data_IF_403467959268
#
_entry.id   IF_403467959268
#
_cell.length_a   1.000
_cell.length_b   1.000
_cell.length_c   1.000
_cell.angle_alpha   90.00
_cell.angle_beta   90.00
_cell.angle_gamma   90.00
#
_symmetry.space_group_name_H-M   'P 1'
#
loop_
_entity.id
_entity.type
_entity.pdbx_description
1 polymer ?
#
# COMPACT_ATOMS: atom_id res chain seq x y z
N UNK A 1 17.02 -36.25 -9.14
CA UNK A 1 17.31 -36.17 -10.39
C UNK A 1 15.65 -35.43 -10.60
N UNK A 2 14.50 -36.30 -10.35
CA UNK A 2 12.74 -35.60 -11.03
C UNK A 2 13.05 -34.60 -10.58
N UNK A 3 13.10 -34.16 -9.22
CA UNK A 3 13.26 -33.10 -8.50
C UNK A 3 14.05 -31.47 -9.20
N UNK A 4 15.13 -31.99 -9.77
CA UNK A 4 16.19 -31.26 -10.37
C UNK A 4 15.44 -30.86 -12.02
N UNK A 5 14.96 -31.90 -12.75
CA UNK A 5 14.06 -31.83 -13.80
C UNK A 5 13.02 -30.55 -13.71
N UNK A 6 12.07 -31.05 -13.01
CA UNK A 6 11.18 -29.97 -12.58
C UNK A 6 11.89 -28.30 -12.13
N UNK A 7 13.28 -28.40 -11.15
CA UNK A 7 13.07 -27.00 -11.26
C UNK A 7 13.84 -26.38 -12.08
N UNK A 8 14.02 -27.23 -12.96
CA UNK A 8 14.93 -26.76 -14.23
C UNK A 8 14.04 -25.88 -15.60
N UNK A 9 12.58 -26.97 -15.43
CA UNK A 9 11.51 -26.44 -15.95
C UNK A 9 10.46 -25.13 -15.33
N UNK A 10 10.75 -25.34 -13.97
CA UNK A 10 10.31 -24.02 -13.62
C UNK A 10 11.02 -22.59 -13.98
N UNK A 11 12.41 -22.77 -13.68
CA UNK A 11 13.44 -21.72 -14.48
C UNK A 11 13.28 -21.14 -15.81
N UNK A 12 12.98 -22.10 -16.80
CA UNK A 12 13.09 -21.92 -17.92
C UNK A 12 11.50 -20.91 -17.83
N UNK A 13 9.84 -21.53 -17.62
CA UNK A 13 9.16 -20.76 -17.90
C UNK A 13 9.18 -19.67 -16.95
N UNK A 14 10.07 -19.13 -15.62
CA UNK A 14 10.31 -18.18 -15.31
C UNK A 14 11.05 -17.21 -15.78
N UNK A 15 12.07 -17.88 -16.55
CA UNK A 15 12.50 -17.42 -17.74
C UNK A 15 11.65 -16.75 -19.32
N UNK A 16 11.04 -17.32 -19.60
CA UNK A 16 9.83 -16.69 -20.42
C UNK A 16 8.87 -16.16 -20.47
N UNK A 17 8.10 -15.94 -19.13
CA UNK A 17 7.32 -15.07 -18.51
C UNK A 17 8.01 -13.49 -18.21
N UNK A 18 9.45 -13.62 -17.67
CA UNK A 18 10.06 -12.53 -17.72
C UNK A 18 10.61 -11.98 -19.22
N UNK A 19 10.85 -12.24 -20.30
CA UNK A 19 10.87 -11.81 -21.27
C UNK A 19 9.45 -10.84 -22.41
N UNK A 20 8.47 -12.02 -21.89
CA UNK A 20 7.04 -11.62 -22.18
C UNK A 20 6.45 -9.99 -21.61
N UNK A 21 6.81 -9.94 -20.28
CA UNK A 21 6.96 -8.61 -19.24
C UNK A 21 8.13 -7.63 -19.82
N UNK A 22 9.25 -7.73 -20.06
CA UNK A 22 9.76 -6.84 -20.98
C UNK A 22 8.95 -6.26 -22.65
N UNK A 23 8.68 -7.70 -22.96
CA UNK A 23 7.52 -6.96 -24.48
C UNK A 23 6.62 -6.33 -24.28
N UNK A 24 6.38 -6.69 -22.76
CA UNK A 24 4.99 -5.74 -22.53
C UNK A 24 5.07 -4.93 -22.48
N UNK A 25 6.07 -4.23 -21.74
CA UNK A 25 6.40 -2.60 -21.09
C UNK A 25 6.80 -1.62 -22.48
N UNK A 26 7.78 -2.61 -23.44
CA UNK A 26 7.77 -2.06 -25.01
C UNK A 26 6.88 -1.37 -25.64
N UNK A 27 5.44 -1.94 -25.40
CA UNK A 27 4.35 -2.02 -26.38
C UNK A 27 3.22 -1.15 -26.15
N UNK A 28 2.85 -0.30 -26.88
CA UNK A 28 0.90 -0.05 -26.67
C UNK A 28 -0.21 -0.65 -26.49
N UNK A 29 -1.39 -0.25 -25.82
CA UNK A 29 -2.09 -0.93 -25.67
C UNK A 29 -2.98 -1.92 -26.63
N UNK A 30 -2.78 -1.22 -27.75
CA UNK A 30 -3.58 -2.18 -28.84
C UNK A 30 -2.71 -3.49 -29.33
N UNK A 31 -1.42 -3.85 -28.84
CA UNK A 31 -0.46 -4.94 -28.82
C UNK A 31 -0.66 -5.38 -27.71
N UNK A 32 -0.44 -4.58 -26.80
CA UNK A 32 -0.88 -5.71 -25.20
C UNK A 32 -1.58 -6.61 -24.51
N UNK A 33 -2.85 -6.74 -25.37
CA UNK A 33 -3.73 -7.72 -25.02
C UNK A 33 -3.69 -9.04 -25.37
N UNK A 34 -2.93 -9.29 -26.33
CA UNK A 34 -2.36 -10.71 -26.55
C UNK A 34 -1.46 -10.98 -25.81
N UNK A 35 -0.55 -10.14 -25.71
CA UNK A 35 0.71 -10.65 -24.75
C UNK A 35 0.20 -10.58 -23.46
N UNK A 36 -0.53 -10.15 -22.89
CA UNK A 36 -1.47 -10.68 -21.45
C UNK A 36 -1.88 -11.42 -21.64
N UNK A 37 -2.66 -11.79 -22.42
CA UNK A 37 -3.51 -12.98 -22.41
C UNK A 37 -2.35 -14.85 -22.77
N UNK A 38 -1.54 -14.20 -23.53
CA UNK A 38 -0.65 -15.26 -23.08
C UNK A 38 0.60 -15.50 -21.92
N UNK A 39 0.73 -14.09 -21.01
CA UNK A 39 1.17 -14.19 -19.56
C UNK A 39 0.22 -14.90 -18.54
N UNK A 40 -1.05 -14.54 -18.75
CA UNK A 40 -2.24 -15.12 -18.33
C UNK A 40 -1.95 -16.71 -17.87
N UNK A 41 -2.19 -17.20 -19.48
CA UNK A 41 -2.09 -18.81 -19.49
C UNK A 41 -0.86 -19.80 -19.48
N UNK A 42 0.66 -18.70 -19.63
CA UNK A 42 1.93 -19.07 -19.21
C UNK A 42 1.72 -19.48 -17.34
N UNK A 43 0.93 -18.41 -16.44
CA UNK A 43 1.12 -18.03 -15.41
C UNK A 43 0.25 -19.29 -14.58
N UNK A 44 -0.74 -19.36 -15.17
CA UNK A 44 -1.75 -20.67 -14.85
C UNK A 44 -1.34 -22.20 -15.13
N UNK A 45 -0.23 -22.37 -16.18
CA UNK A 45 0.27 -23.61 -16.26
C UNK A 45 1.42 -23.82 -15.65
N UNK A 46 2.17 -22.49 -15.06
CA UNK A 46 3.32 -22.41 -13.75
C UNK A 46 2.16 -22.80 -12.32
N UNK A 47 1.34 -22.22 -11.82
CA UNK A 47 0.76 -22.82 -11.17
C UNK A 47 0.24 -23.89 -11.21
N UNK A 48 -0.38 -24.56 -12.08
CA UNK A 48 -0.57 -25.81 -12.33
C UNK A 48 0.57 -27.03 -11.89
N UNK A 49 1.87 -26.34 -12.00
CA UNK A 49 3.43 -27.35 -12.38
C UNK A 49 3.39 -26.89 -10.65
N UNK A 50 3.36 -25.92 -9.82
CA UNK A 50 3.49 -26.06 -8.63
C UNK A 50 2.73 -26.49 -7.41
N UNK A 51 1.66 -27.10 -7.88
CA UNK A 51 0.57 -27.76 -6.78
C UNK A 51 1.03 -29.30 -7.31
N UNK A 52 1.48 -29.60 -8.64
CA UNK A 52 1.88 -30.70 -8.83
C UNK A 52 3.30 -31.12 -8.45
N UNK A 53 3.97 -30.28 -8.40
CA UNK A 53 5.62 -30.49 -7.55
C UNK A 53 4.86 -30.53 -5.81
N UNK A 54 4.44 -29.98 -5.67
CA UNK A 54 3.94 -30.08 -3.89
C UNK A 54 2.78 -31.48 -3.40
N UNK A 55 2.27 -31.56 -4.27
CA UNK A 55 1.58 -32.66 -4.14
C UNK A 55 2.83 -34.43 -4.39
N UNK A 56 4.17 -34.19 -5.09
CA UNK A 56 4.85 -34.75 -5.13
C UNK A 56 5.83 -34.33 -3.81
N UNK A 57 6.40 -33.56 -3.32
CA UNK A 57 6.59 -33.15 -2.43
C UNK A 57 6.40 -33.94 -1.04
N UNK A 58 5.11 -33.87 -1.09
CA UNK A 58 4.18 -34.14 0.07
C UNK A 58 4.29 -36.05 0.24
N UNK A 59 4.36 -36.23 -0.94
CA UNK A 59 4.21 -37.97 -1.01
C UNK A 59 5.77 -38.50 -0.78
N UNK A 60 6.74 -37.60 -1.41
CA UNK A 60 7.81 -38.08 -0.52
C UNK A 60 8.38 -37.88 0.66
N UNK A 61 7.47 -36.97 1.44
CA UNK A 61 7.76 -36.48 2.69
C UNK A 61 6.82 -37.54 3.61
N UNK A 62 5.67 -38.18 2.97
CA UNK A 62 4.98 -39.72 3.63
C UNK A 62 6.21 -40.35 3.24
N UNK A 63 6.69 -41.28 2.86
CA UNK A 63 7.60 -42.38 2.33
C UNK A 63 8.43 -42.23 3.43
N UNK A 64 9.11 -41.08 3.49
CA UNK A 64 10.38 -41.13 4.36
C UNK A 64 9.63 -40.76 5.76
N UNK A 65 9.06 -40.39 5.97
CA UNK A 65 7.81 -40.82 7.38
C UNK A 65 7.94 -42.29 7.50
N UNK A 66 7.40 -42.45 6.64
CA UNK A 66 7.05 -44.43 6.64
C UNK A 66 8.57 -44.86 7.26
N UNK A 67 9.55 -44.71 6.09
CA UNK A 67 10.75 -45.44 6.42
C UNK A 67 11.49 -45.26 7.58
N UNK A 68 11.26 -44.23 8.05
CA UNK A 68 11.79 -43.16 9.28
C UNK A 68 11.31 -44.12 10.68
N UNK A 69 9.49 -44.02 10.39
CA UNK A 69 9.04 -44.62 11.65
C UNK A 69 9.05 -46.89 11.60
N UNK A 70 9.18 -47.16 10.26
CA UNK A 70 9.32 -48.77 10.18
C UNK A 70 10.75 -48.92 10.81
N UNK A 71 11.87 -48.00 11.31
CA UNK A 71 12.72 -48.38 12.23
C UNK A 71 12.95 -48.29 13.99
N UNK A 72 11.74 -47.79 14.46
CA UNK A 72 11.60 -48.42 15.60
C UNK A 72 10.58 -49.48 16.43
N UNK A 73 9.45 -49.94 15.41
CA UNK A 73 8.43 -50.76 15.90
C UNK A 73 9.19 -51.69 15.00
N UNK A 74 10.21 -52.77 15.12
CA UNK A 74 10.17 -54.39 15.07
C UNK A 74 9.84 -54.84 16.35
N UNK A 75 8.77 -55.34 16.88
CA UNK A 75 8.24 -56.24 18.51
C UNK A 75 9.01 -57.54 17.25
N UNK A 76 9.70 -57.69 19.10
CA UNK A 76 10.77 -58.83 19.07
C UNK A 76 9.45 -59.97 19.02
N UNK A 77 9.28 -61.06 19.16
CA UNK A 77 8.17 -62.14 19.53
C UNK A 77 8.70 -62.72 20.61
N UNK A 78 7.94 -62.62 21.60
CA UNK A 78 8.18 -63.91 22.48
C UNK A 78 7.77 -65.40 22.33
N UNK A 79 9.13 -66.39 22.34
CA UNK A 79 8.90 -67.72 23.11
C UNK A 79 9.60 -67.64 23.95
N UNK A 80 9.36 -69.02 24.33
CA UNK A 80 10.22 -69.24 26.08
C UNK A 80 11.46 -70.23 25.95
N UNK A 81 12.14 -69.81 26.79
CA UNK A 81 12.81 -70.69 27.92
C UNK A 81 14.57 -71.12 27.00
N UNK A 82 15.54 -70.84 28.43
CA UNK A 82 16.65 -71.50 28.32
C UNK A 82 17.83 -70.52 27.47
N UNK A 83 18.42 -70.51 28.30
CA UNK A 83 20.17 -69.90 28.75
C UNK A 83 20.17 -68.79 29.45
N UNK A 84 21.13 -69.69 30.39
CA UNK A 84 22.07 -68.58 31.63
C UNK A 84 22.91 -67.21 30.93
N UNK A 85 23.10 -66.71 31.97
CA UNK A 85 24.17 -65.45 31.76
C UNK A 85 23.93 -64.41 31.14
N UNK A 86 23.57 -63.05 31.71
CA UNK A 86 24.96 -62.47 32.65
C UNK A 86 23.94 -61.33 32.93
N UNK A 87 23.98 -60.96 34.57
CA UNK A 87 23.67 -59.79 34.73
C UNK A 87 24.18 -58.42 34.10
N UNK A 88 23.94 -57.19 33.97
CA UNK A 88 24.16 -55.96 33.07
C UNK A 88 26.02 -55.77 33.63
N UNK A 89 27.06 -56.14 33.29
CA UNK A 89 27.91 -55.41 33.60
C UNK A 89 27.80 -54.34 33.56
N UNK A 90 27.42 -53.71 34.95
CA UNK A 90 28.20 -52.33 35.52
C UNK A 90 29.72 -52.23 35.54
N UNK A 91 30.05 -52.00 34.47
CA UNK A 91 31.41 -51.49 34.23
C UNK A 91 31.60 -51.02 35.37
N UNK A 92 32.30 -51.23 36.18
CA UNK A 92 32.72 -50.48 37.51
C UNK A 92 34.41 -49.55 36.78
N UNK A 93 33.83 -48.45 35.94
CA UNK A 93 34.73 -47.73 35.72
C UNK A 93 34.95 -46.84 36.82
N UNK A 94 36.70 -46.96 36.47
CA UNK A 94 37.15 -46.09 37.34
C UNK A 94 36.70 -44.83 38.01
N UNK A 95 36.87 -44.39 39.20
CA UNK A 95 36.69 -42.97 39.63
C UNK A 95 36.89 -42.35 38.47
N UNK A 96 37.95 -41.88 38.07
CA UNK A 96 39.23 -41.42 37.34
C UNK A 96 38.15 -41.35 35.90
N UNK A 97 37.77 -42.54 35.31
CA UNK A 97 36.84 -42.97 34.08
C UNK A 97 35.85 -42.34 33.74
N UNK A 98 35.06 -42.46 35.26
CA UNK A 98 33.40 -41.90 35.48
C UNK A 98 33.76 -40.61 35.49
N UNK A 99 34.56 -39.57 35.76
CA UNK A 99 35.04 -38.57 36.41
C UNK A 99 35.07 -38.05 34.69
N UNK A 100 35.79 -38.32 34.17
CA UNK A 100 36.12 -38.13 32.29
C UNK A 100 34.93 -38.67 31.46
N UNK A 101 33.73 -39.62 32.17
CA UNK A 101 32.57 -39.67 30.97
C UNK A 101 31.48 -38.69 31.50
N UNK A 102 31.85 -38.01 32.50
CA UNK A 102 30.78 -37.03 33.21
C UNK A 102 31.23 -36.01 32.41
N UNK A 103 32.58 -35.84 32.53
CA UNK A 103 33.06 -34.46 31.83
C UNK A 103 32.76 -34.14 30.64
N UNK A 104 33.26 -35.46 29.33
CA UNK A 104 32.85 -35.68 27.94
C UNK A 104 31.55 -35.37 27.88
N UNK A 105 30.46 -36.18 28.49
CA UNK A 105 28.89 -35.71 28.55
C UNK A 105 28.54 -34.17 28.64
N UNK A 106 28.77 -33.66 29.55
CA UNK A 106 29.01 -32.20 29.74
C UNK A 106 29.43 -31.46 28.66
N UNK A 107 30.51 -31.74 27.89
CA UNK A 107 31.03 -31.10 27.16
C UNK A 107 30.16 -31.12 25.50
N UNK A 108 29.41 -32.84 25.30
CA UNK A 108 28.66 -32.90 24.31
C UNK A 108 27.17 -32.32 24.39
N UNK A 109 26.41 -32.17 25.64
CA UNK A 109 25.34 -31.50 26.13
C UNK A 109 25.42 -30.00 25.66
N UNK A 110 26.50 -29.48 25.93
CA UNK A 110 27.12 -27.76 25.68
C UNK A 110 27.00 -27.90 24.28
N UNK A 111 27.63 -28.47 23.46
CA UNK A 111 28.05 -28.52 22.27
C UNK A 111 26.46 -28.87 21.62
N UNK A 112 25.59 -29.80 22.02
CA UNK A 112 24.22 -29.79 21.81
C UNK A 112 23.47 -28.58 21.30
N UNK A 113 23.78 -28.05 22.89
CA UNK A 113 22.88 -26.62 23.40
C UNK A 113 23.39 -25.48 22.66
N UNK A 114 24.17 -25.44 22.30
CA UNK A 114 25.14 -23.89 21.10
C UNK A 114 24.49 -24.31 20.33
N UNK A 115 24.31 -25.84 19.55
CA UNK A 115 23.90 -25.99 18.00
C UNK A 115 22.75 -25.52 18.07
N UNK A 116 21.83 -26.04 19.30
CA UNK A 116 20.89 -25.61 19.46
C UNK A 116 19.84 -24.19 19.49
N UNK A 117 20.85 -23.02 20.13
CA UNK A 117 20.43 -22.09 19.99
C UNK A 117 21.22 -21.56 18.21
N UNK A 118 22.03 -21.61 18.00
CA UNK A 118 22.56 -20.98 16.74
C UNK A 118 21.50 -21.54 15.54
N UNK A 119 20.40 -22.75 15.54
CA UNK A 119 19.62 -22.79 15.04
C UNK A 119 18.94 -22.20 15.08
N UNK A 120 18.32 -21.74 16.53
CA UNK A 120 17.02 -21.05 16.73
C UNK A 120 17.09 -19.64 15.83
N UNK A 121 18.34 -19.07 15.98
CA UNK A 121 19.06 -17.97 15.73
C UNK A 121 18.58 -17.55 14.17
N UNK A 122 19.30 -18.77 13.72
CA UNK A 122 18.91 -19.06 12.10
C UNK A 122 17.68 -19.06 11.25
N UNK A 123 16.98 -19.92 12.04
CA UNK A 123 15.50 -19.79 11.73
C UNK A 123 14.98 -18.61 11.88
N UNK A 124 15.23 -17.64 13.20
CA UNK A 124 14.51 -16.26 13.39
C UNK A 124 14.79 -15.11 12.35
N UNK A 125 16.13 -15.46 12.11
CA UNK A 125 16.95 -13.96 11.15
C UNK A 125 16.41 -14.84 9.48
N UNK A 126 16.45 -15.95 9.12
CA UNK A 126 15.12 -16.22 7.74
C UNK A 126 13.54 -16.10 8.01
N UNK A 127 13.36 -16.19 9.18
CA UNK A 127 11.98 -15.58 9.26
C UNK A 127 11.69 -14.01 8.98
N UNK A 128 12.42 -13.32 9.79
CA UNK A 128 12.73 -11.77 9.69
C UNK A 128 13.28 -11.25 8.04
N UNK A 129 13.98 -12.30 7.13
CA UNK A 129 14.78 -11.73 6.00
C UNK A 129 13.25 -12.12 5.30
N UNK A 130 12.43 -12.69 5.37
CA UNK A 130 11.22 -13.46 4.65
C UNK A 130 10.18 -12.12 4.79
N UNK A 131 9.94 -11.90 6.23
CA UNK A 131 9.04 -10.76 6.86
C UNK A 131 9.74 -9.56 5.96
N UNK A 132 10.91 -9.17 5.91
CA UNK A 132 11.12 -7.73 5.48
C UNK A 132 11.14 -7.97 3.53
N UNK A 133 11.33 -9.17 2.95
CA UNK A 133 11.04 -9.33 1.89
C UNK A 133 9.53 -8.66 1.33
N UNK A 134 8.75 -9.31 2.01
CA UNK A 134 7.09 -9.37 2.07
C UNK A 134 7.11 -7.82 1.97
N UNK A 135 7.47 -7.29 3.20
CA UNK A 135 7.31 -5.29 3.16
C UNK A 135 8.19 -4.46 2.62
N UNK A 136 9.00 -5.07 1.24
CA UNK A 136 9.91 -4.54 0.70
C UNK A 136 8.73 -4.80 -0.42
N UNK A 137 7.78 -5.53 -0.93
CA UNK A 137 7.29 -5.52 -1.97
C UNK A 137 6.21 -5.20 -1.98
N UNK A 138 5.02 -5.07 -0.80
CA UNK A 138 4.37 -3.96 -0.11
C UNK A 138 5.21 -2.55 -0.32
N UNK A 139 5.88 -2.20 0.20
CA UNK A 139 5.98 -0.85 -0.15
C UNK A 139 6.15 -0.49 -1.76
N UNK A 140 6.96 -1.38 -2.49
CA UNK A 140 7.26 -1.19 -3.93
C UNK A 140 5.41 -0.65 -4.33
N UNK A 141 4.78 -2.02 -4.02
CA UNK A 141 3.10 -1.65 -4.67
C UNK A 141 2.90 -0.11 -4.17
N UNK A 142 2.99 0.02 -2.35
CA UNK A 142 2.53 1.65 -2.47
C UNK A 142 2.81 2.49 -3.21
N UNK A 143 4.29 2.54 -3.05
CA UNK A 143 5.09 3.48 -3.96
C UNK A 143 4.72 3.98 -5.52
N UNK A 144 4.07 2.65 -5.96
CA UNK A 144 3.46 2.50 -7.82
C UNK A 144 2.08 3.24 -7.27
N UNK A 145 1.42 2.95 -6.60
CA UNK A 145 -0.27 3.56 -6.22
C UNK A 145 -0.05 5.10 -5.93
N UNK A 146 1.17 5.40 -5.73
CA UNK A 146 1.15 6.95 -4.20
C UNK A 146 1.24 7.53 -6.08
N UNK A 147 2.31 7.00 -6.76
CA UNK A 147 2.72 7.48 -7.89
C UNK A 147 1.70 7.98 -9.12
N UNK A 148 0.96 6.55 -9.32
CA UNK A 148 -0.50 6.40 -9.98
C UNK A 148 -1.45 7.77 -9.98
N UNK A 149 -1.88 7.62 -8.43
CA UNK A 149 -2.91 8.60 -7.72
C UNK A 149 -2.21 10.29 -7.71
N UNK A 150 -0.72 10.12 -7.49
CA UNK A 150 -0.16 11.85 -7.62
C UNK A 150 -0.52 12.22 -9.11
N UNK A 151 -0.24 11.44 -9.81
CA UNK A 151 -0.27 11.41 -11.68
C UNK A 151 -1.97 11.97 -12.09
N UNK A 152 -2.77 10.94 -11.39
CA UNK A 152 -4.38 11.34 -11.76
C UNK A 152 -4.76 12.48 -10.98
N UNK A 153 -4.69 12.41 -10.26
CA UNK A 153 -4.92 13.91 -9.31
C UNK A 153 -4.20 15.59 -9.91
N UNK A 154 -3.19 15.43 -10.57
CA UNK A 154 -2.55 16.05 -11.50
C UNK A 154 -2.99 16.49 -13.03
N UNK A 155 -3.55 15.40 -13.75
CA UNK A 155 -4.46 15.38 -14.43
C UNK A 155 -6.11 16.01 -14.41
N UNK A 156 -6.46 15.27 -13.56
CA UNK A 156 -7.93 16.15 -12.74
C UNK A 156 -7.44 17.15 -12.56
N UNK A 157 -6.95 17.52 -12.54
CA UNK A 157 -6.42 19.05 -11.28
C UNK A 157 -6.39 19.92 -12.62
N UNK A 158 -5.41 19.82 -13.72
CA UNK A 158 -5.31 20.23 -15.11
C UNK A 158 -6.66 20.12 -15.76
N UNK A 159 -7.57 18.98 -15.84
CA UNK A 159 -9.03 19.57 -16.55
C UNK A 159 -9.68 20.05 -15.86
N UNK A 160 -10.19 21.28 -14.40
CA UNK A 160 -10.62 21.72 -13.28
C UNK A 160 -10.29 22.96 -14.14
N UNK A 161 -8.41 23.23 -14.15
CA UNK A 161 -8.36 24.22 -14.54
C UNK A 161 -8.31 24.99 -15.78
N UNK A 162 -8.78 23.95 -16.84
CA UNK A 162 -9.29 24.16 -18.12
C UNK A 162 -10.15 24.35 -18.33
N UNK A 163 -11.16 23.90 -17.26
CA UNK A 163 -12.91 24.10 -17.63
C UNK A 163 -13.26 25.43 -16.88
N UNK A 164 -12.30 25.74 -16.26
CA UNK A 164 -12.08 26.97 -15.09
C UNK A 164 -11.76 28.15 -16.63
N UNK A 165 -11.31 27.93 -16.77
CA UNK A 165 -10.38 28.75 -18.01
C UNK A 165 -11.13 29.36 -19.39
N UNK A 166 -12.20 27.92 -19.33
CA UNK A 166 -12.90 28.39 -20.94
C UNK A 166 -14.81 28.81 -20.12
N UNK A 167 -15.45 28.65 -18.88
CA UNK A 167 -16.13 29.24 -18.24
C UNK A 167 -15.82 30.71 -18.09
N UNK A 168 -14.57 31.18 -17.77
CA UNK A 168 -13.95 32.81 -17.69
C UNK A 168 -13.94 33.38 -19.19
N UNK A 169 -13.27 32.57 -19.89
CA UNK A 169 -13.78 33.25 -21.37
C UNK A 169 -15.31 33.61 -21.74
N UNK A 170 -16.10 32.54 -21.91
CA UNK A 170 -17.39 32.54 -21.76
C UNK A 170 -17.87 33.48 -21.16
N UNK A 171 -18.10 33.69 -19.59
CA UNK A 171 -18.36 34.68 -18.96
C UNK A 171 -17.56 36.14 -19.63
N UNK A 172 -16.94 36.56 -19.78
CA UNK A 172 -16.24 37.43 -20.59
C UNK A 172 -16.53 37.51 -22.01
N UNK A 173 -17.07 36.66 -22.36
CA UNK A 173 -18.06 36.58 -23.93
C UNK A 173 -19.65 36.96 -23.57
N UNK A 174 -20.12 36.91 -22.46
CA UNK A 174 -21.63 37.04 -22.06
C UNK A 174 -21.56 38.64 -21.61
N UNK A 175 -20.25 39.05 -20.76
CA UNK A 175 -20.13 40.51 -20.25
C UNK A 175 -20.62 40.93 -21.56
N UNK A 176 -19.54 41.20 -22.32
CA UNK A 176 -19.65 41.57 -23.69
C UNK A 176 -20.58 42.53 -24.38
N UNK A 177 -21.09 40.67 -24.23
CA UNK A 177 -22.71 41.27 -25.06
C UNK A 177 -23.71 41.59 -24.53
N UNK A 178 -24.23 41.73 -22.83
CA UNK A 178 -24.89 42.63 -22.46
C UNK A 178 -24.08 43.71 -22.39
N UNK A 179 -23.06 44.36 -22.22
CA UNK A 179 -22.52 45.37 -22.56
C UNK A 179 -23.22 46.20 -23.47
N UNK A 180 -23.08 45.19 -24.75
CA UNK A 180 -23.41 45.90 -26.44
C UNK A 180 -24.80 46.02 -25.99
N UNK A 181 -26.06 44.96 -25.62
CA UNK A 181 -27.37 44.94 -25.04
C UNK A 181 -27.50 46.79 -24.80
N UNK A 182 -26.69 46.62 -23.51
CA UNK A 182 -26.84 48.05 -22.63
C UNK A 182 -26.77 49.24 -23.76
N UNK A 183 -25.95 49.48 -24.10
CA UNK A 183 -25.89 50.08 -25.45
C UNK A 183 -26.55 50.50 -26.27
N UNK A 184 -27.54 49.09 -26.60
CA UNK A 184 -28.19 49.66 -27.85
C UNK A 184 -29.57 49.70 -27.39
N UNK A 185 -30.05 49.50 -25.92
CA UNK A 185 -31.04 50.07 -25.47
C UNK A 185 -31.18 51.31 -24.85
N UNK A 186 -29.90 51.81 -24.49
CA UNK A 186 -29.30 53.58 -24.43
C UNK A 186 -30.07 54.23 -25.76
N UNK A 187 -29.69 53.84 -26.81
CA UNK A 187 -29.88 54.22 -28.10
C UNK A 187 -31.67 54.58 -28.53
N UNK A 188 -31.71 53.61 -28.11
CA UNK A 188 -33.66 53.07 -28.44
C UNK A 188 -34.04 54.11 -27.76
N UNK A 189 -33.63 54.35 -26.19
CA UNK A 189 -34.07 55.07 -24.96
C UNK A 189 -33.91 56.76 -25.41
N UNK A 190 -32.88 56.95 -26.11
CA UNK A 190 -32.53 58.48 -26.56
C UNK A 190 -33.57 58.52 -27.61
N UNK A 191 -33.61 57.51 -28.89
CA UNK A 191 -34.97 57.87 -29.55
C UNK A 191 -36.08 58.02 -29.46
N UNK A 192 -36.85 57.37 -28.29
CA UNK A 192 -38.16 57.97 -28.10
C UNK A 192 -38.63 59.19 -27.22
N UNK A 193 -37.07 59.51 -26.72
CA UNK A 193 -37.16 60.69 -26.11
C UNK A 193 -36.78 61.59 -26.97
N UNK A 194 -36.45 61.54 -28.18
CA UNK A 194 -36.60 62.47 -29.29
C UNK A 194 -37.96 62.33 -29.86
N UNK A 195 -38.14 61.39 -30.00
CA UNK A 195 -39.78 61.13 -30.34
C UNK A 195 -40.86 61.57 -29.70
N UNK A 196 -40.59 61.44 -28.28
CA UNK A 196 -41.57 61.97 -27.31
C UNK A 196 -41.58 64.29 -27.34
N UNK A 197 -39.85 64.41 -27.58
CA UNK A 197 -39.87 65.52 -27.77
C UNK A 197 -40.55 66.38 -29.22
N UNK A 198 -40.58 65.07 -30.28
CA UNK A 198 -41.27 65.88 -31.67
C UNK A 198 -42.34 65.65 -31.26
N UNK A 199 -43.48 65.06 -30.74
CA UNK A 199 -44.91 64.66 -30.26
C UNK A 199 -45.13 65.33 -28.90
N UNK A 200 -44.30 65.95 -28.51
CA UNK A 200 -44.68 67.04 -27.17
C UNK A 200 -44.94 68.38 -27.95
N UNK A 201 -45.78 68.74 -29.32
CA UNK A 201 -47.05 69.67 -29.60
C UNK A 201 -48.41 69.30 -30.24
N UNK A 202 -48.90 68.16 -29.48
CA UNK A 202 -50.17 67.95 -29.45
C UNK A 202 -51.29 67.39 -28.24
N UNK A 203 -51.94 67.90 -27.80
CA UNK A 203 -52.19 68.34 -26.30
C UNK A 203 -52.87 66.96 -25.52
N UNK A 204 -52.76 66.55 -24.38
CA UNK A 204 -54.11 66.22 -23.55
C UNK A 204 -55.46 65.50 -24.36
N UNK A 205 -55.69 64.98 -23.69
CA UNK A 205 -56.98 64.63 -23.66
C UNK A 205 -57.45 63.06 -22.39
N UNK A 206 -57.59 63.88 -21.59
CA UNK A 206 -58.39 63.17 -20.74
C UNK A 206 -59.99 63.10 -20.78
N UNK A 207 -60.20 61.46 -20.91
CA UNK A 207 -61.61 61.04 -21.27
C UNK A 207 -62.14 60.78 -19.57
N UNK A 208 -62.67 61.15 -18.98
CA UNK A 208 -63.87 60.72 -17.99
C UNK A 208 -65.17 59.76 -18.68
N UNK A 209 -65.74 58.97 -17.93
CA UNK A 209 -66.85 58.05 -18.67
C UNK A 209 -67.92 58.61 -18.08
N UNK A 210 -68.90 59.25 -19.20
CA UNK A 210 -70.64 59.22 -19.11
C UNK A 210 -71.50 58.58 -19.03
N UNK A 211 -72.00 57.83 -17.97
CA UNK A 211 -73.90 57.34 -17.84
C UNK A 211 -74.59 58.12 -17.92
N UNK A 212 -75.50 57.71 -18.57
CA UNK A 212 -76.99 57.83 -18.65
C UNK A 212 -77.70 56.57 -19.99
N UNK A 213 -78.53 56.12 -19.87
CA UNK A 213 -79.59 55.84 -20.11
C UNK A 213 -80.65 56.00 -20.81
N UNK A 214 -81.37 55.23 -22.22
CA UNK A 214 -82.84 55.68 -22.27
C UNK A 214 -82.90 54.85 -23.20
N UNK A 215 -83.82 53.71 -23.48
CA UNK A 215 -84.91 53.02 -24.18
C UNK A 215 -85.03 53.84 -26.21
N UNK A 216 -85.00 53.18 -26.92
CA UNK A 216 -86.43 53.73 -27.96
C UNK A 216 -85.96 53.47 -29.68
N UNK A 217 -86.19 52.69 -30.49
CA UNK A 217 -86.25 53.01 -31.96
C UNK A 217 -85.27 52.36 -32.61
N UNK A 218 -85.48 51.44 -33.84
CA UNK A 218 -84.81 50.90 -34.92
C UNK A 218 -86.29 51.74 -36.19
N UNK A 219 -85.59 52.41 -37.14
CA UNK A 219 -85.06 51.47 -37.90
C UNK A 219 -83.87 52.33 -39.23
N UNK A 220 -83.69 51.46 -40.02
CA UNK A 220 -82.05 51.74 -40.81
C UNK A 220 -80.82 52.14 -40.55
N UNK A 221 -80.01 50.23 -41.38
CA UNK A 221 -78.34 50.81 -41.61
C UNK A 221 -78.32 51.61 -42.70
N UNK A 222 -77.02 52.47 -42.66
CA UNK A 222 -76.48 52.48 -43.58
C UNK A 222 -74.82 52.21 -42.88
N UNK A 223 -74.03 51.02 -43.52
CA UNK A 223 -72.95 50.59 -43.03
C UNK A 223 -71.94 51.58 -43.84
N UNK A 224 -71.18 52.00 -42.32
CA UNK A 224 -69.59 52.22 -42.77
C UNK A 224 -68.89 51.29 -42.07
N UNK A 225 -68.19 50.16 -42.58
CA UNK A 225 -66.97 49.84 -42.00
C UNK A 225 -66.15 50.88 -40.99
N UNK A 226 -65.54 50.41 -40.64
CA UNK A 226 -63.99 50.62 -39.70
C UNK A 226 -64.44 51.33 -38.66
N UNK A 227 -64.44 50.83 -37.31
CA UNK A 227 -63.82 51.15 -36.04
C UNK A 227 -63.46 49.92 -35.10
N UNK A 228 -61.63 49.90 -35.83
CA UNK A 228 -61.31 48.46 -35.08
C UNK A 228 -61.15 49.21 -33.71
N UNK A 229 -61.51 48.34 -32.77
CA UNK A 229 -62.09 48.60 -31.59
C UNK A 229 -60.46 47.84 -30.68
N UNK A 230 -59.70 47.96 -32.26
CA UNK A 230 -58.29 46.85 -31.80
C UNK A 230 -57.33 48.12 -31.93
N UNK A 231 -56.07 48.68 -31.42
CA UNK A 231 -55.42 49.99 -32.14
C UNK A 231 -54.67 49.39 -33.47
N UNK A 232 -54.54 50.35 -34.78
CA UNK A 232 -54.23 50.46 -35.84
C UNK A 232 -53.54 49.31 -36.28
N UNK A 233 -54.39 48.78 -37.45
CA UNK A 233 -53.67 47.49 -38.39
C UNK A 233 -52.77 46.86 -38.07
N UNK A 234 -53.46 45.77 -37.04
CA UNK A 234 -53.29 44.60 -36.86
C UNK A 234 -54.50 43.53 -37.30
N UNK A 235 -53.91 42.83 -38.62
CA UNK A 235 -54.57 42.16 -39.33
C UNK A 235 -55.42 40.70 -38.63
N UNK A 236 -56.70 40.52 -39.04
CA UNK A 236 -56.83 39.27 -38.16
C UNK A 236 -56.14 38.14 -38.14
N UNK A 237 -55.36 37.76 -39.95
CA UNK A 237 -54.28 37.05 -40.31
C UNK A 237 -52.88 37.15 -39.46
N UNK A 238 -52.46 38.11 -38.64
CA UNK A 238 -51.39 38.51 -37.99
C UNK A 238 -51.86 37.95 -36.53
N UNK A 239 -52.33 38.04 -36.09
CA UNK A 239 -52.72 37.74 -34.78
C UNK A 239 -53.21 35.98 -35.17
N UNK A 240 -53.59 35.40 -35.68
CA UNK A 240 -53.70 34.50 -36.12
C UNK A 240 -52.56 33.43 -36.46
N UNK A 241 -51.81 34.09 -36.73
CA UNK A 241 -50.05 33.54 -37.20
C UNK A 241 -49.62 33.57 -35.78
N UNK A 242 -49.47 34.66 -35.22
CA UNK A 242 -48.85 35.26 -33.93
C UNK A 242 -49.36 33.92 -32.75
N UNK A 243 -50.45 33.59 -32.65
CA UNK A 243 -51.13 32.57 -31.74
C UNK A 243 -50.43 31.27 -32.71
N UNK A 244 -50.17 30.75 -33.84
CA UNK A 244 -49.91 29.69 -34.01
C UNK A 244 -48.16 29.69 -34.00
N UNK A 245 -47.95 30.62 -33.65
CA UNK A 245 -45.68 30.35 -33.21
C UNK A 245 -46.05 30.75 -31.74
N UNK A 246 -47.03 31.50 -31.07
CA UNK A 246 -47.27 31.09 -29.66
C UNK A 246 -47.32 29.85 -28.95
N UNK A 247 -48.53 29.08 -29.88
CA UNK A 247 -48.29 27.45 -28.98
C UNK A 247 -47.57 26.43 -29.86
N UNK A 248 -46.61 26.74 -30.60
CA UNK A 248 -45.72 26.21 -31.14
C UNK A 248 -44.76 26.03 -29.74
N UNK A 249 -44.12 27.33 -29.45
CA UNK A 249 -43.33 27.74 -28.37
C UNK A 249 -43.75 27.10 -26.74
N UNK A 250 -45.20 27.09 -26.77
CA UNK A 250 -45.66 26.68 -25.80
C UNK A 250 -45.77 25.29 -25.36
N UNK A 251 -45.63 24.22 -26.97
CA UNK A 251 -45.24 23.42 -27.03
C UNK A 251 -43.84 22.75 -26.60
N UNK A 252 -43.06 23.84 -27.23
CA UNK A 252 -41.36 23.58 -26.91
C UNK A 252 -41.17 23.88 -25.47
N UNK A 253 -41.68 24.33 -24.70
CA UNK A 253 -41.73 25.18 -23.50
C UNK A 253 -41.95 24.13 -22.78
N UNK A 254 -43.38 22.91 -23.01
CA UNK A 254 -43.85 21.96 -22.28
C UNK A 254 -42.92 20.62 -22.18
N UNK A 255 -42.33 20.62 -23.29
CA UNK A 255 -41.46 19.45 -23.82
C UNK A 255 -40.33 19.75 -22.85
N UNK A 256 -39.74 20.66 -22.87
CA UNK A 256 -38.36 21.33 -22.09
C UNK A 256 -38.38 21.25 -20.52
N UNK A 257 -39.83 21.97 -20.05
CA UNK A 257 -40.28 21.23 -18.67
C UNK A 257 -40.46 19.91 -17.92
N UNK A 258 -40.17 19.30 -19.22
CA UNK A 258 -40.60 17.81 -19.00
C UNK A 258 -39.48 17.12 -19.16
N UNK A 259 -38.03 17.54 -20.01
CA UNK A 259 -36.97 16.98 -20.00
C UNK A 259 -35.96 17.42 -18.80
N UNK A 260 -36.73 18.67 -18.00
CA UNK A 260 -35.71 19.33 -17.42
C UNK A 260 -36.33 18.48 -15.63
N UNK A 261 -37.71 18.04 -15.77
CA UNK A 261 -37.74 17.24 -14.70
C UNK A 261 -37.39 15.78 -14.53
N UNK A 262 -37.27 15.01 -15.74
CA UNK A 262 -36.25 14.45 -15.73
C UNK A 262 -35.29 14.20 -15.13
N UNK A 263 -34.16 15.28 -15.93
CA UNK A 263 -33.11 15.52 -15.31
C UNK A 263 -32.75 15.78 -14.08
N UNK A 264 -33.68 16.28 -13.29
CA UNK A 264 -33.94 16.22 -11.57
C UNK A 264 -34.10 15.14 -11.10
N UNK A 265 -34.90 14.71 -11.38
CA UNK A 265 -35.20 13.29 -10.86
C UNK A 265 -33.77 12.28 -10.99
N UNK A 266 -33.19 12.46 -11.90
CA UNK A 266 -31.55 12.32 -12.17
C UNK A 266 -30.45 12.03 -11.30
N UNK A 267 -30.45 13.85 -11.02
CA UNK A 267 -29.65 14.51 -10.25
C UNK A 267 -29.55 13.75 -9.11
N UNK A 268 -30.97 13.91 -8.74
CA UNK A 268 -31.44 13.71 -7.26
C UNK A 268 -31.37 11.89 -6.80
N UNK A 269 -31.51 11.15 -7.97
CA UNK A 269 -30.61 9.63 -7.65
C UNK A 269 -29.24 10.06 -6.98
N UNK A 270 -28.87 10.63 -8.28
CA UNK A 270 -27.28 10.43 -8.38
C UNK A 270 -26.69 10.80 -7.03
N UNK A 271 -27.45 12.12 -6.24
CA UNK A 271 -26.78 12.82 -5.33
C UNK A 271 -27.37 11.84 -4.10
N UNK A 272 -28.40 11.26 -4.27
CA UNK A 272 -28.91 9.97 -2.89
C UNK A 272 -27.65 8.82 -2.98
N UNK A 273 -26.98 8.10 -4.79
CA UNK A 273 -26.11 7.80 -4.05
C UNK A 273 -24.84 8.40 -3.62
N UNK A 274 -24.59 9.35 -3.85
CA UNK A 274 -23.17 9.39 -3.58
C UNK A 274 -23.46 10.32 -2.06
N UNK A 275 -24.46 10.46 -1.57
CA UNK A 275 -24.50 10.59 -0.25
C UNK A 275 -24.28 9.28 0.57
N UNK A 276 -25.27 8.16 0.19
CA UNK A 276 -24.38 6.69 0.57
C UNK A 276 -23.36 6.13 0.46
N UNK A 277 -23.13 6.66 -0.62
CA UNK A 277 -21.05 6.32 -0.78
C UNK A 277 -20.43 6.79 0.19
N UNK A 278 -20.97 8.05 0.65
CA UNK A 278 -20.30 8.94 1.59
C UNK A 278 -19.78 8.27 3.19
N UNK A 279 -21.12 8.23 3.11
CA UNK A 279 -21.81 7.71 4.20
C UNK A 279 -21.05 6.68 4.94
N UNK A 280 -20.61 5.26 3.82
CA UNK A 280 -20.52 4.17 4.01
C UNK A 280 -18.46 4.13 3.86
N UNK A 281 -17.96 5.42 3.04
CA UNK A 281 -16.41 5.86 3.18
C UNK A 281 -16.48 6.50 4.67
N UNK A 282 -16.86 6.96 5.14
CA UNK A 282 -16.66 7.41 6.87
C UNK A 282 -16.89 6.36 7.52
N UNK A 283 -17.82 5.44 7.65
CA UNK A 283 -17.61 4.28 7.85
C UNK A 283 -16.63 3.43 8.08
N UNK A 284 -15.80 3.33 6.70
CA UNK A 284 -14.62 2.31 6.74
C UNK A 284 -13.27 3.39 7.41
N UNK A 285 -13.26 4.77 7.34
CA UNK A 285 -12.55 5.56 7.90
C UNK A 285 -12.70 5.33 9.05
N UNK A 286 -13.10 5.42 9.98
CA UNK A 286 -13.93 5.28 11.61
C UNK A 286 -13.08 3.83 11.56
N UNK A 287 -13.39 2.87 11.12
CA UNK A 287 -13.04 1.57 11.01
C UNK A 287 -11.14 1.26 11.45
N UNK A 288 -10.78 1.65 10.63
CA UNK A 288 -9.64 1.99 9.83
C UNK A 288 -8.85 2.55 11.14
N UNK A 289 -8.98 3.95 11.43
CA UNK A 289 -8.52 4.73 12.66
C UNK A 289 -8.70 3.99 13.97
N UNK A 290 -10.04 2.65 14.15
CA UNK A 290 -9.45 2.40 15.47
C UNK A 290 -8.75 1.18 15.45
N UNK A 291 -8.46 0.65 14.48
CA UNK A 291 -7.40 -0.26 13.96
C UNK A 291 -5.94 -0.02 14.16
N UNK A 292 -5.71 1.61 13.73
CA UNK A 292 -4.65 1.93 13.89
C UNK A 292 -3.97 2.30 15.12
N UNK A 293 -5.37 2.58 15.65
CA UNK A 293 -4.65 3.01 16.92
C UNK A 293 -4.79 1.53 17.85
N UNK A 294 -5.42 0.84 17.63
CA UNK A 294 -4.52 -0.78 18.27
C UNK A 294 -3.35 -1.00 18.16
N UNK A 295 -2.94 -0.82 16.82
CA UNK A 295 -1.97 -1.41 16.19
C UNK A 295 -0.70 -0.40 17.21
N UNK A 296 -0.83 0.70 17.29
CA UNK A 296 -0.31 1.71 17.40
C UNK A 296 0.03 1.21 19.48
N UNK A 297 -0.80 0.95 19.90
CA UNK A 297 -1.23 0.63 21.46
C UNK A 297 -0.20 -0.99 21.83
N UNK A 298 -0.12 -1.83 20.23
CA UNK A 298 0.53 -2.95 20.53
C UNK A 298 2.08 -2.59 19.99
N UNK A 299 2.76 -1.89 19.36
CA UNK A 299 3.51 -1.65 18.98
C UNK A 299 4.23 -0.80 20.22
N UNK A 300 3.72 0.23 20.91
CA UNK A 300 4.20 0.48 22.34
C UNK A 300 4.58 -0.58 23.22
N UNK A 301 3.35 -1.11 22.91
CA UNK A 301 3.54 -3.10 24.44
C UNK A 301 4.92 -3.58 23.71
N UNK A 302 5.36 -3.70 22.78
CA UNK A 302 6.75 -4.83 21.99
C UNK A 302 7.78 -3.84 22.63
N UNK A 303 7.35 -2.21 21.90
CA UNK A 303 8.61 -1.87 22.47
C UNK A 303 8.95 -1.32 23.67
N UNK A 304 7.94 -1.86 24.72
CA UNK A 304 8.40 -1.68 26.29
C UNK A 304 8.93 -2.81 26.37
N UNK A 305 8.51 -4.12 26.53
CA UNK A 305 9.12 -4.91 26.66
C UNK A 305 10.54 -5.56 25.93
N UNK A 306 10.23 -5.27 24.93
CA UNK A 306 12.06 -5.01 24.01
C UNK A 306 12.97 -4.29 24.43
N UNK A 307 12.24 -2.89 25.16
CA UNK A 307 13.49 -2.59 26.15
C UNK A 307 13.99 -3.23 27.57
N UNK A 308 13.01 -3.67 28.36
CA UNK A 308 13.01 -4.56 29.31
C UNK A 308 13.59 -5.49 29.42
N UNK A 309 13.21 -6.38 28.16
CA UNK A 309 14.68 -7.52 27.99
C UNK A 309 16.03 -7.07 27.63
N UNK A 310 15.84 -6.04 26.80
CA UNK A 310 17.07 -5.35 26.49
C UNK A 310 18.32 -5.22 27.21
N UNK A 311 17.39 -4.06 28.12
CA UNK A 311 18.29 -4.08 29.86
C UNK A 311 18.65 -5.32 30.55
N UNK A 312 17.63 -6.27 30.67
CA UNK A 312 17.89 -7.43 31.08
C UNK A 312 19.29 -8.59 30.68
N UNK A 313 19.35 -8.21 29.74
CA UNK A 313 20.12 -8.83 28.69
C UNK A 313 21.49 -8.04 29.26
N UNK A 314 21.74 -6.63 28.83
CA UNK A 314 22.50 -6.00 29.38
C UNK A 314 23.13 -6.51 30.71
N UNK A 315 22.32 -6.25 31.81
CA UNK A 315 22.75 -6.37 33.13
C UNK A 315 23.25 -7.79 33.18
N UNK A 316 22.85 -8.85 32.64
CA UNK A 316 23.02 -10.30 32.70
C UNK A 316 24.60 -10.52 32.32
N UNK A 317 25.10 -9.96 31.05
CA UNK A 317 26.41 -9.76 30.45
C UNK A 317 26.67 -9.12 31.35
N UNK A 318 27.05 -7.79 31.89
CA UNK A 318 27.51 -7.13 32.86
C UNK A 318 27.69 -7.84 34.11
N UNK A 319 26.59 -8.60 34.60
CA UNK A 319 27.10 -9.80 36.26
C UNK A 319 28.12 -11.16 35.56
N UNK A 320 28.15 -11.34 33.72
CA UNK A 320 28.74 -12.26 33.74
C UNK A 320 30.21 -12.23 33.97
N UNK A 321 30.54 -10.77 33.26
CA UNK A 321 31.78 -10.04 33.18
C UNK A 321 32.31 -9.76 34.64
N UNK A 322 31.60 -9.64 35.24
CA UNK A 322 32.00 -9.42 36.89
C UNK A 322 32.50 -10.67 37.42
N UNK A 323 31.54 -11.74 37.53
CA UNK A 323 31.82 -13.22 37.44
C UNK A 323 32.77 -13.72 37.07
N UNK A 324 33.34 -13.17 35.46
CA UNK A 324 34.29 -13.76 34.93
C UNK A 324 35.86 -13.21 35.60
N UNK A 325 35.47 -11.89 36.22
CA UNK A 325 36.89 -11.23 36.77
C UNK A 325 37.14 -11.37 37.93
N UNK A 326 36.13 -11.84 38.52
CA UNK A 326 36.29 -12.49 40.34
C UNK A 326 37.34 -13.59 40.27
N UNK A 327 36.68 -14.63 39.19
CA UNK A 327 37.41 -16.12 39.20
C UNK A 327 38.48 -15.52 38.34
N UNK A 328 39.08 -14.81 37.34
CA UNK A 328 40.14 -14.86 36.95
C UNK A 328 41.39 -13.98 38.21
N UNK A 329 41.11 -13.53 39.30
CA UNK A 329 41.53 -13.36 40.34
C UNK A 329 41.94 -13.82 40.82
N UNK A 330 41.01 -14.87 41.58
CA UNK A 330 40.76 -16.24 42.79
C UNK A 330 42.12 -16.94 41.67
N UNK A 331 42.12 -17.33 40.58
CA UNK A 331 42.83 -18.35 39.82
C UNK A 331 44.30 -17.48 39.77
N UNK A 332 44.22 -16.06 39.97
CA UNK A 332 45.48 -15.41 39.93
C UNK A 332 46.27 -15.69 41.14
N UNK A 333 45.52 -15.55 42.54
CA UNK A 333 45.55 -15.51 44.10
C UNK A 333 46.29 -16.94 44.30
N UNK A 334 45.29 -18.16 43.56
CA UNK A 334 45.71 -19.33 43.86
C UNK A 334 47.07 -19.58 43.52
N UNK A 335 47.41 -19.68 42.51
CA UNK A 335 48.40 -19.35 41.59
C UNK A 335 49.21 -18.85 42.35
N UNK A 336 49.76 -17.75 42.69
CA UNK A 336 50.61 -16.83 44.13
C UNK A 336 50.81 -17.76 45.09
N UNK A 337 49.62 -18.51 45.43
CA UNK A 337 49.53 -19.28 46.83
C UNK A 337 50.39 -20.24 46.45
N UNK A 338 50.62 -20.78 45.52
CA UNK A 338 51.48 -22.25 45.17
C UNK A 338 52.67 -22.33 45.11
N UNK A 339 52.93 -21.09 44.50
CA UNK A 339 54.79 -20.59 44.90
C UNK A 339 55.19 -20.17 46.11
N UNK A 340 55.61 -20.86 47.00
CA UNK A 340 56.11 -21.12 47.57
C UNK A 340 57.13 -20.01 48.39
N UNK A 341 57.52 -19.68 49.44
CA UNK A 341 58.61 -18.10 49.79
C UNK A 341 59.99 -18.88 49.00
N UNK A 342 60.01 -18.39 47.87
CA UNK A 342 61.03 -17.82 47.13
C UNK A 342 62.34 -17.58 48.08
N UNK A 343 63.32 -18.72 48.63
CA UNK A 343 64.55 -19.13 49.03
C UNK A 343 65.52 -17.34 48.58
N UNK A 344 65.95 -16.51 49.16
CA UNK A 344 66.82 -15.97 48.29
C UNK A 344 67.84 -16.18 48.00
N UNK A 345 68.57 -17.15 48.46
CA UNK A 345 68.88 -17.77 48.54
C UNK A 345 69.83 -19.16 47.60
N UNK A 346 68.67 -19.54 46.79
CA UNK A 346 68.48 -19.92 45.63
C UNK A 346 68.39 -19.25 44.29
N UNK A 347 68.27 -18.20 44.03
CA UNK A 347 68.00 -17.42 42.91
C UNK A 347 69.53 -17.57 42.23
N UNK A 348 70.81 -17.76 42.23
CA UNK A 348 71.55 -18.13 41.72
C UNK A 348 71.44 -19.21 41.02
N UNK A 349 71.09 -20.24 41.57
CA UNK A 349 71.16 -21.94 40.49
C UNK A 349 70.19 -22.00 40.39
N UNK A 350 68.73 -21.34 39.83
CA UNK A 350 68.00 -21.23 39.06
C UNK A 350 68.53 -20.49 37.85
N UNK A 351 69.43 -19.52 37.68
CA UNK A 351 69.65 -18.68 36.82
C UNK A 351 70.52 -19.57 35.74
N UNK A 352 71.63 -20.58 36.30
CA UNK A 352 71.80 -21.04 35.74
C UNK A 352 71.89 -22.82 35.28
N UNK A 353 70.40 -23.47 35.58
CA UNK A 353 70.21 -24.34 35.71
C UNK A 353 68.93 -24.12 34.65
N UNK A 354 68.13 -23.31 33.98
CA UNK A 354 67.50 -23.39 33.10
C UNK A 354 68.22 -22.52 31.56
N UNK A 355 68.30 -23.55 30.82
CA UNK A 355 68.10 -23.32 29.42
C UNK A 355 66.72 -22.51 28.77
N UNK A 356 66.59 -21.45 28.78
CA UNK A 356 65.73 -20.24 28.30
C UNK A 356 65.22 -21.35 26.79
N UNK A 357 64.07 -21.65 26.21
CA UNK A 357 64.17 -22.60 24.76
C UNK A 357 64.67 -21.38 24.21
N UNK A 358 65.31 -21.54 23.26
CA UNK A 358 65.65 -20.04 22.23
C UNK A 358 64.34 -20.12 21.38
N UNK A 359 64.15 -18.92 21.81
CA UNK A 359 62.33 -18.77 20.38
C UNK A 359 62.53 -18.92 18.95
N UNK A 360 61.90 -20.26 18.92
CA UNK A 360 61.77 -20.46 17.61
C UNK A 360 60.77 -19.82 16.95
N UNK A 361 60.12 -19.22 17.28
CA UNK A 361 59.28 -18.26 16.19
C UNK A 361 59.68 -17.27 16.40
N UNK A 362 60.44 -17.09 14.98
CA UNK A 362 60.89 -16.00 14.18
C UNK A 362 59.49 -15.10 13.55
N UNK A 363 59.27 -14.23 13.65
CA UNK A 363 58.12 -13.74 12.93
C UNK A 363 57.91 -14.26 11.74
N UNK A 364 56.70 -14.81 11.60
CA UNK A 364 56.45 -14.87 9.93
C UNK A 364 55.99 -13.88 8.98
N UNK A 365 56.98 -13.20 8.28
CA UNK A 365 57.17 -12.24 6.99
C UNK A 365 55.33 -11.20 7.01
N UNK A 366 54.87 -10.61 7.81
CA UNK A 366 54.50 -9.40 7.74
C UNK A 366 54.70 -9.14 6.96
N UNK A 367 53.79 -8.91 5.30
CA UNK A 367 53.95 -8.41 4.25
C UNK A 367 53.19 -6.65 4.89
N UNK A 368 54.11 -6.27 4.11
CA UNK A 368 53.70 -4.26 4.69
C UNK A 368 51.99 -4.17 4.50
N UNK A 369 51.99 -3.53 5.76
CA UNK A 369 50.76 -2.65 6.38
C UNK A 369 50.85 -1.66 5.68
N UNK A 370 50.43 -1.06 3.74
CA UNK A 370 50.29 -0.22 3.26
C UNK A 370 48.94 -0.64 2.94
N UNK A 371 47.83 0.45 3.65
CA UNK A 371 46.41 0.15 3.30
C UNK A 371 45.50 0.21 3.97
N UNK A 372 45.78 1.07 5.26
CA UNK A 372 44.88 1.22 6.28
C UNK A 372 44.27 3.16 6.48
N UNK A 373 44.98 3.85 5.39
CA UNK A 373 45.05 4.93 5.70
C UNK A 373 44.72 5.67 4.58
N UNK A 374 43.69 5.33 3.43
CA UNK A 374 43.41 6.09 2.30
C UNK A 374 42.23 6.98 3.34
N UNK A 375 42.27 8.63 2.91
CA UNK A 375 41.40 9.46 3.58
C UNK A 375 40.32 9.49 2.25
N UNK A 376 38.78 9.01 2.81
CA UNK A 376 37.46 9.17 1.39
C UNK A 376 37.55 10.94 1.85
N UNK A 377 37.95 11.60 1.12
CA UNK A 377 37.56 12.46 0.17
C UNK A 377 37.24 12.63 -1.16
N UNK A 378 36.01 12.27 -1.18
CA UNK A 378 35.42 12.85 -2.38
C UNK A 378 34.08 12.69 -2.67
N UNK A 379 33.16 13.85 -2.23
CA UNK A 379 31.99 14.39 -3.15
C UNK A 379 31.11 13.44 -3.97
#
# INVERSE_FOLDING_TARGET
QKVQQTLDTFKKKQQDIQENLKKLESKKDKDAKPIMETLYEQLRETEQLYQQALGELKDVQEDLGKKLGKKEDKPESQEPSRSERSPSRKLNLSPDEQEMTYELKAQLMRNIEMQNQKLKTELTLHEKMNESKLLNQQNRKLHEDSTLSRTNTLRLMKMFEKKAKDADEKLKEMQRELHKSQQLTKKYQQLLELEKRKLGGVGSGHVTPVSTGDEGESPRVPHPSSYSLLGGNVRVNDIIRKNEVLIEENGNLRREIQRLKQDNATLIKKTKHAMSDKDEIIKRIQTLCAENARMQNQLCKERSQHNMLSRSLTRQASDWIMLKKQLAQFDEEYKWSQVGPVNPTGAEERTYHHQAPRNIYMPRKMYPVENYAQPNHNT
#
